data_IF_021795873555
#
_entry.id   IF_021795873555
#
_cell.length_a   1.000
_cell.length_b   1.000
_cell.length_c   1.000
_cell.angle_alpha   90.00
_cell.angle_beta   90.00
_cell.angle_gamma   90.00
#
_symmetry.space_group_name_H-M   'P 1'
#
loop_
_entity.id
_entity.type
_entity.pdbx_description
1 polymer ?
#
# COMPACT_ATOMS: atom_id res chain seq x y z
N UNK A 1 45.50 10.22 -62.21
CA UNK A 1 45.02 11.03 -61.79
C UNK A 1 43.84 11.36 -62.49
N UNK A 2 42.71 11.23 -62.23
CA UNK A 2 41.01 11.63 -62.16
C UNK A 2 40.25 10.76 -61.39
N UNK A 3 39.61 11.28 -59.97
CA UNK A 3 38.42 10.77 -59.34
C UNK A 3 37.15 10.42 -60.11
N UNK A 4 36.20 9.78 -60.31
CA UNK A 4 35.23 9.37 -60.11
C UNK A 4 34.41 8.99 -59.27
N UNK A 5 34.18 10.34 -58.43
CA UNK A 5 33.31 10.39 -57.53
C UNK A 5 31.77 9.99 -57.72
N UNK A 6 30.97 8.77 -57.27
CA UNK A 6 29.79 8.37 -57.53
C UNK A 6 29.48 9.48 -56.08
N UNK A 7 28.31 10.20 -56.80
CA UNK A 7 27.71 11.03 -55.45
C UNK A 7 26.33 10.17 -55.41
N UNK A 8 26.09 9.68 -54.55
CA UNK A 8 25.25 8.70 -53.81
C UNK A 8 24.38 9.63 -53.58
N UNK A 9 22.90 10.91 -53.96
CA UNK A 9 21.97 11.42 -53.08
C UNK A 9 21.02 10.89 -52.75
N UNK A 10 21.37 10.52 -51.56
CA UNK A 10 20.53 10.14 -50.33
C UNK A 10 19.04 10.51 -50.21
N UNK A 11 18.09 10.10 -50.55
CA UNK A 11 16.62 11.03 -50.32
C UNK A 11 16.09 10.28 -49.11
N UNK A 12 16.64 11.09 -48.24
CA UNK A 12 15.81 11.44 -47.06
C UNK A 12 13.98 11.49 -47.23
N UNK A 13 13.86 10.63 -47.39
CA UNK A 13 12.23 10.53 -46.63
C UNK A 13 12.09 10.88 -45.28
N UNK A 14 12.04 12.57 -45.14
CA UNK A 14 11.60 12.93 -43.76
C UNK A 14 9.84 12.69 -44.00
N UNK A 15 10.01 11.28 -43.33
CA UNK A 15 8.13 10.68 -42.75
C UNK A 15 8.00 12.32 -41.75
N UNK A 16 7.27 13.30 -41.92
CA UNK A 16 6.62 14.50 -41.21
C UNK A 16 5.31 14.08 -41.22
N UNK A 17 5.32 12.90 -40.08
CA UNK A 17 4.45 12.18 -38.91
C UNK A 17 3.01 13.83 -39.13
N UNK A 18 2.56 14.10 -39.43
CA UNK A 18 1.03 14.85 -39.36
C UNK A 18 0.41 13.98 -38.33
N UNK A 19 0.65 14.93 -37.31
CA UNK A 19 -0.18 14.87 -36.12
C UNK A 19 -1.54 14.79 -36.75
N UNK A 20 -2.02 13.42 -36.87
CA UNK A 20 -3.49 13.74 -37.03
C UNK A 20 -3.93 13.59 -36.17
N UNK A 21 -5.50 14.68 -35.81
CA UNK A 21 -5.92 15.65 -34.58
C UNK A 21 -6.68 14.25 -34.13
N UNK A 22 -6.71 13.72 -32.97
CA UNK A 22 -7.07 13.22 -32.57
C UNK A 22 -8.68 13.03 -32.79
N UNK A 23 -9.49 12.04 -33.22
CA UNK A 23 -11.45 11.75 -33.07
C UNK A 23 -11.63 11.45 -32.22
N UNK A 24 -13.19 11.78 -31.92
CA UNK A 24 -13.43 11.75 -30.77
C UNK A 24 -14.03 10.34 -30.30
N UNK A 25 -13.50 9.98 -29.82
CA UNK A 25 -14.44 8.84 -29.34
C UNK A 25 -14.87 8.75 -28.12
N UNK A 26 -15.23 9.52 -27.18
CA UNK A 26 -15.73 9.84 -26.08
C UNK A 26 -17.51 9.40 -26.72
N UNK A 27 -18.66 9.07 -25.76
CA UNK A 27 -19.76 9.28 -25.90
C UNK A 27 -20.74 10.32 -25.58
N UNK A 28 -20.34 10.37 -24.32
CA UNK A 28 -20.57 11.80 -23.74
C UNK A 28 -19.48 13.19 -23.58
N UNK A 29 -20.13 14.18 -24.26
CA UNK A 29 -18.73 15.37 -24.27
C UNK A 29 -19.54 16.45 -23.21
N UNK A 30 -18.72 17.10 -22.42
CA UNK A 30 -19.39 18.39 -22.29
C UNK A 30 -18.64 20.12 -22.91
N UNK A 31 -19.37 20.83 -23.10
CA UNK A 31 -18.69 21.85 -23.68
C UNK A 31 -19.16 23.08 -23.40
N UNK A 32 -18.67 24.00 -23.12
CA UNK A 32 -18.53 25.47 -22.85
C UNK A 32 -19.43 26.38 -23.82
N UNK A 33 -20.93 27.24 -23.44
CA UNK A 33 -21.53 27.96 -24.14
C UNK A 33 -20.15 29.17 -25.16
N UNK A 34 -20.17 29.12 -26.11
CA UNK A 34 -19.50 30.65 -27.01
C UNK A 34 -18.24 30.13 -27.36
N UNK A 35 -17.69 28.85 -27.15
CA UNK A 35 -16.48 28.61 -27.21
C UNK A 35 -16.58 27.60 -28.16
N UNK A 36 -15.63 27.79 -29.43
CA UNK A 36 -15.73 26.96 -31.08
C UNK A 36 -15.23 25.57 -30.52
N UNK A 37 -15.90 24.84 -31.39
CA UNK A 37 -15.63 23.15 -30.55
C UNK A 37 -16.25 22.32 -32.02
N UNK A 38 -16.11 20.94 -31.97
CA UNK A 38 -16.23 20.16 -33.15
C UNK A 38 -16.27 18.46 -32.47
N UNK A 39 -16.86 17.65 -33.26
CA UNK A 39 -17.29 16.55 -33.10
C UNK A 39 -16.32 15.89 -34.48
N UNK A 40 -15.39 15.15 -34.26
CA UNK A 40 -14.71 14.12 -35.50
C UNK A 40 -14.61 12.74 -35.50
N UNK A 41 -15.27 12.04 -36.31
CA UNK A 41 -15.63 10.75 -36.36
C UNK A 41 -14.34 9.79 -36.12
N UNK A 42 -14.51 8.69 -35.65
CA UNK A 42 -13.11 8.20 -35.81
C UNK A 42 -12.93 6.76 -36.45
N UNK A 43 -12.39 7.33 -37.78
CA UNK A 43 -12.14 5.77 -38.67
C UNK A 43 -11.59 4.47 -38.28
N UNK A 44 -11.75 3.43 -38.46
CA UNK A 44 -11.47 2.62 -38.01
C UNK A 44 -9.88 1.96 -39.43
N UNK A 45 -8.94 1.78 -39.25
CA UNK A 45 -8.34 1.67 -39.77
C UNK A 45 -7.73 0.63 -40.89
N UNK A 46 -9.21 0.69 -41.28
CA UNK A 46 -9.34 -0.46 -42.70
C UNK A 46 -10.25 0.02 -43.83
N UNK A 47 -10.47 1.38 -43.13
CA UNK A 47 -11.06 2.41 -44.54
C UNK A 47 -10.21 2.68 -45.50
N UNK A 48 -9.46 1.76 -46.17
CA UNK A 48 -8.57 2.06 -47.64
C UNK A 48 -9.20 1.86 -49.10
N UNK A 49 -10.65 1.33 -48.38
CA UNK A 49 -11.49 1.65 -49.96
C UNK A 49 -12.47 2.72 -49.52
N UNK A 50 -11.66 4.11 -49.77
CA UNK A 50 -12.68 5.05 -50.26
C UNK A 50 -13.70 5.06 -51.27
N UNK A 51 -14.43 4.43 -51.40
CA UNK A 51 -16.04 4.43 -51.89
C UNK A 51 -16.57 5.67 -51.03
N UNK A 52 -16.92 7.13 -52.48
CA UNK A 52 -17.59 8.27 -52.05
C UNK A 52 -18.25 8.41 -51.31
N UNK A 53 -18.54 7.46 -50.32
CA UNK A 53 -19.87 7.73 -49.50
C UNK A 53 -19.83 8.96 -48.62
N UNK A 54 -20.63 9.57 -48.93
CA UNK A 54 -20.57 11.34 -48.03
C UNK A 54 -21.05 10.70 -46.61
N UNK A 55 -20.34 10.85 -45.96
CA UNK A 55 -20.69 10.87 -44.38
C UNK A 55 -21.86 11.72 -44.07
N UNK A 56 -23.01 11.34 -43.53
CA UNK A 56 -24.10 12.07 -42.42
C UNK A 56 -24.00 12.32 -41.75
N UNK A 57 -24.19 13.69 -40.96
CA UNK A 57 -24.55 14.35 -39.67
C UNK A 57 -26.16 14.60 -39.54
N UNK A 58 -26.33 13.31 -38.02
CA UNK A 58 -28.10 13.54 -37.75
C UNK A 58 -27.67 14.42 -36.17
N UNK A 59 -28.74 15.11 -35.83
CA UNK A 59 -28.85 15.56 -34.68
C UNK A 59 -30.04 15.45 -34.37
N UNK A 60 -30.33 14.86 -32.94
CA UNK A 60 -31.87 14.33 -32.06
C UNK A 60 -31.49 15.34 -30.79
N UNK A 61 -32.57 15.75 -30.42
CA UNK A 61 -33.16 16.72 -29.01
C UNK A 61 -34.35 15.99 -28.62
N UNK A 62 -33.99 15.33 -27.22
CA UNK A 62 -35.14 14.21 -26.81
C UNK A 62 -35.90 13.35 -27.13
N UNK A 63 -36.88 13.38 -27.11
CA UNK A 63 -38.07 12.15 -28.29
C UNK A 63 -38.24 12.62 -29.71
N UNK A 64 -37.60 13.98 -30.27
CA UNK A 64 -37.43 14.17 -31.83
C UNK A 64 -37.27 12.81 -32.62
N UNK A 65 -37.70 12.75 -33.52
CA UNK A 65 -36.89 12.52 -34.71
C UNK A 65 -35.34 12.56 -35.28
N UNK A 66 -34.49 11.56 -35.30
CA UNK A 66 -33.28 12.30 -36.29
C UNK A 66 -33.38 13.14 -37.56
N UNK A 67 -33.07 14.42 -37.28
CA UNK A 67 -32.83 15.64 -38.37
C UNK A 67 -31.72 15.64 -38.57
N UNK A 68 -31.49 15.29 -40.11
CA UNK A 68 -30.17 15.16 -40.56
C UNK A 68 -29.79 17.26 -40.97
N UNK A 69 -28.55 17.00 -40.85
CA UNK A 69 -27.76 18.36 -40.10
C UNK A 69 -27.65 19.07 -42.22
N UNK A 70 -28.43 20.27 -42.35
CA UNK A 70 -27.40 20.78 -43.51
C UNK A 70 -26.54 21.85 -42.91
N UNK A 71 -25.37 22.42 -43.26
CA UNK A 71 -24.40 23.15 -43.05
C UNK A 71 -25.22 24.87 -43.71
N UNK A 72 -26.33 24.70 -44.89
CA UNK A 72 -26.91 25.67 -45.02
C UNK A 72 -27.71 26.45 -44.11
N UNK A 73 -28.10 25.95 -43.41
CA UNK A 73 -29.19 26.23 -42.41
C UNK A 73 -29.09 26.95 -41.35
N UNK A 74 -27.48 26.88 -40.77
CA UNK A 74 -26.41 27.55 -39.62
C UNK A 74 -25.13 27.84 -40.14
N UNK A 75 -24.95 28.89 -40.06
CA UNK A 75 -23.59 29.27 -41.26
C UNK A 75 -22.63 29.51 -39.55
N UNK A 76 -23.43 28.95 -38.54
CA UNK A 76 -22.53 28.64 -37.42
C UNK A 76 -21.63 26.87 -37.66
N UNK A 77 -22.50 26.56 -37.86
CA UNK A 77 -21.97 25.50 -38.50
C UNK A 77 -21.62 24.43 -39.60
N UNK A 78 -19.92 24.02 -39.78
CA UNK A 78 -19.27 23.57 -40.65
C UNK A 78 -18.93 21.89 -40.39
N UNK A 79 -19.11 21.99 -41.95
CA UNK A 79 -18.74 19.75 -42.05
C UNK A 79 -17.60 20.04 -42.74
N UNK A 80 -17.01 19.69 -42.39
CA UNK A 80 -15.19 19.11 -42.78
C UNK A 80 -14.56 18.11 -42.23
N UNK A 81 -14.34 17.41 -43.21
CA UNK A 81 -13.15 15.92 -43.00
C UNK A 81 -13.79 15.32 -42.35
N UNK A 82 -14.75 14.65 -41.98
CA UNK A 82 -15.59 14.37 -41.49
C UNK A 82 -15.94 14.78 -39.89
N UNK A 83 -15.63 15.77 -39.47
CA UNK A 83 -15.86 16.27 -38.32
C UNK A 83 -17.25 17.21 -38.69
N UNK A 84 -17.57 17.38 -37.23
CA UNK A 84 -18.91 18.54 -37.35
C UNK A 84 -18.33 19.87 -36.59
N UNK A 85 -18.36 21.00 -37.22
CA UNK A 85 -17.44 22.28 -36.20
C UNK A 85 -18.82 23.48 -35.77
N UNK A 86 -18.85 23.80 -34.81
CA UNK A 86 -19.38 24.79 -34.07
C UNK A 86 -18.14 25.99 -33.69
N UNK A 87 -18.74 27.33 -34.46
CA UNK A 87 -18.31 28.26 -34.47
C UNK A 87 -19.48 29.39 -34.27
N UNK A 88 -19.74 29.80 -32.75
CA UNK A 88 -19.19 28.44 -31.64
C UNK A 88 -20.18 27.69 -31.13
N UNK A 89 -20.35 27.06 -30.08
CA UNK A 89 -21.22 25.99 -29.67
C UNK A 89 -22.07 26.71 -28.97
N UNK A 90 -23.68 26.92 -28.67
CA UNK A 90 -24.18 27.65 -27.95
C UNK A 90 -25.67 26.16 -27.38
N UNK A 91 -25.70 26.85 -26.49
CA UNK A 91 -27.03 26.02 -25.42
C UNK A 91 -27.93 25.30 -25.98
N UNK A 92 -28.72 25.89 -27.40
CA UNK A 92 -29.55 25.50 -28.23
C UNK A 92 -28.96 24.18 -28.84
N UNK A 93 -27.35 23.76 -28.94
CA UNK A 93 -26.36 22.75 -29.61
C UNK A 93 -26.67 21.67 -28.69
N UNK A 94 -27.08 21.61 -27.35
CA UNK A 94 -26.99 20.37 -26.75
C UNK A 94 -28.33 19.12 -27.37
N UNK A 95 -27.88 18.07 -27.42
CA UNK A 95 -28.34 17.40 -27.81
C UNK A 95 -27.46 16.04 -27.94
N UNK A 96 -28.36 14.67 -29.16
CA UNK A 96 -27.39 13.39 -29.44
C UNK A 96 -27.47 13.84 -30.92
N UNK A 97 -25.74 13.86 -31.43
CA UNK A 97 -25.32 13.70 -32.61
C UNK A 97 -25.00 12.16 -32.88
N UNK A 98 -25.40 12.27 -33.94
CA UNK A 98 -24.84 10.98 -34.85
C UNK A 98 -23.89 11.01 -36.45
N UNK A 99 -22.86 10.42 -36.57
CA UNK A 99 -22.79 10.47 -38.08
C UNK A 99 -22.79 8.92 -38.67
N UNK A 100 -23.04 8.69 -39.44
CA UNK A 100 -23.49 7.96 -40.42
C UNK A 100 -22.50 7.48 -41.41
N UNK A 101 -21.54 6.78 -41.58
CA UNK A 101 -20.50 6.23 -42.83
C UNK A 101 -20.84 5.28 -43.15
N UNK A 102 -21.39 4.44 -44.37
CA UNK A 102 -22.25 2.85 -44.48
C UNK A 102 -22.67 2.57 -43.48
N UNK A 103 -22.38 1.16 -43.22
CA UNK A 103 -22.73 0.83 -42.14
C UNK A 103 -22.40 1.00 -40.66
N UNK A 104 -21.65 1.94 -40.47
CA UNK A 104 -21.44 2.45 -39.36
C UNK A 104 -21.65 3.54 -38.70
N UNK A 105 -21.71 3.56 -37.52
CA UNK A 105 -22.63 4.55 -37.06
C UNK A 105 -22.00 5.02 -35.81
N UNK A 106 -21.63 6.25 -35.80
CA UNK A 106 -20.99 7.20 -34.07
C UNK A 106 -21.73 7.70 -33.74
N UNK A 107 -22.26 7.79 -32.24
CA UNK A 107 -23.11 8.31 -31.38
C UNK A 107 -22.64 9.26 -30.20
N UNK A 108 -23.31 10.76 -30.05
CA UNK A 108 -22.17 11.32 -29.17
C UNK A 108 -23.37 12.40 -28.40
N UNK A 109 -23.43 12.67 -27.15
CA UNK A 109 -24.45 13.19 -26.96
C UNK A 109 -23.43 14.28 -26.10
N UNK A 110 -23.83 15.65 -26.52
CA UNK A 110 -23.38 16.80 -26.30
C UNK A 110 -24.19 17.36 -25.39
N UNK A 111 -23.52 17.68 -24.30
CA UNK A 111 -24.32 18.26 -23.43
C UNK A 111 -23.51 20.20 -22.98
N UNK A 112 -24.18 20.89 -23.38
CA UNK A 112 -23.64 22.55 -23.44
C UNK A 112 -23.91 23.36 -22.23
N UNK A 113 -22.68 23.71 -21.11
CA UNK A 113 -23.04 24.54 -19.89
C UNK A 113 -22.73 25.93 -20.33
N UNK A 114 -23.16 26.30 -19.69
CA UNK A 114 -23.58 28.02 -19.33
C UNK A 114 -21.89 28.74 -19.23
N UNK A 115 -20.84 29.33 -20.01
CA UNK A 115 -20.23 30.09 -19.68
C UNK A 115 -19.84 30.91 -18.27
N UNK A 116 -18.79 30.60 -17.14
CA UNK A 116 -18.98 31.63 -16.22
C UNK A 116 -18.27 32.98 -16.40
N UNK A 117 -19.37 33.84 -16.63
CA UNK A 117 -18.81 35.22 -17.21
C UNK A 117 -18.10 35.85 -15.55
N UNK A 118 -18.07 35.68 -14.62
CA UNK A 118 -17.71 36.26 -13.24
C UNK A 118 -15.84 35.69 -13.11
N UNK A 119 -15.37 34.61 -13.97
CA UNK A 119 -14.39 33.68 -14.01
C UNK A 119 -13.86 33.63 -15.44
N UNK A 120 -12.01 33.48 -15.17
CA UNK A 120 -11.92 33.14 -16.58
C UNK A 120 -11.79 31.63 -17.35
N UNK A 121 -12.74 30.83 -16.29
CA UNK A 121 -12.65 29.35 -16.64
C UNK A 121 -14.21 29.12 -16.26
N UNK A 122 -14.80 28.22 -16.57
CA UNK A 122 -16.24 26.89 -16.10
C UNK A 122 -15.52 26.21 -15.03
N UNK A 123 -15.40 25.79 -14.13
CA UNK A 123 -15.58 24.81 -12.52
C UNK A 123 -15.78 23.68 -13.48
N UNK A 124 -17.16 23.35 -14.31
CA UNK A 124 -17.27 21.79 -14.64
C UNK A 124 -16.45 21.64 -16.05
N UNK A 125 -15.57 22.17 -16.52
CA UNK A 125 -14.74 22.07 -17.60
C UNK A 125 -13.09 21.59 -17.25
N UNK A 126 -13.32 21.74 -15.70
CA UNK A 126 -11.43 21.81 -15.29
C UNK A 126 -11.03 20.27 -15.07
N UNK A 127 -9.96 20.03 -15.35
CA UNK A 127 -9.40 18.89 -15.62
C UNK A 127 -7.98 19.04 -14.02
N UNK A 128 -8.26 17.81 -13.35
CA UNK A 128 -7.63 17.83 -12.53
C UNK A 128 -6.26 17.15 -12.26
N UNK A 129 -4.95 17.50 -11.73
CA UNK A 129 -3.64 16.95 -12.17
C UNK A 129 -3.23 16.86 -10.26
N UNK A 130 -3.15 16.05 -10.11
CA UNK A 130 -1.98 15.79 -9.00
C UNK A 130 -0.77 15.48 -9.06
N UNK A 131 -0.02 16.25 -8.24
CA UNK A 131 1.25 15.98 -8.69
C UNK A 131 2.09 16.35 -7.20
N UNK A 132 3.47 15.49 -6.73
CA UNK A 132 3.83 15.40 -5.44
C UNK A 132 4.86 16.28 -5.52
N UNK A 133 5.20 16.93 -4.73
CA UNK A 133 6.31 18.21 -4.00
C UNK A 133 7.56 17.68 -4.93
N UNK A 134 8.23 18.80 -5.04
CA UNK A 134 9.62 17.82 -5.83
C UNK A 134 10.05 17.27 -6.98
N UNK A 135 8.47 16.74 -7.38
CA UNK A 135 8.19 16.12 -8.60
C UNK A 135 8.05 16.80 -10.07
N UNK A 136 8.48 16.73 -11.34
CA UNK A 136 8.54 16.94 -12.16
C UNK A 136 6.79 17.59 -12.49
N UNK A 137 6.50 18.78 -12.23
CA UNK A 137 5.36 19.47 -13.13
C UNK A 137 5.74 20.17 -14.49
N UNK A 138 4.54 19.69 -15.70
CA UNK A 138 4.71 20.14 -16.32
C UNK A 138 2.75 20.40 -16.87
N UNK A 139 3.17 21.69 -17.43
CA UNK A 139 1.81 22.24 -17.65
C UNK A 139 2.11 22.81 -19.30
N UNK A 140 1.28 22.50 -20.60
CA UNK A 140 1.48 22.75 -21.94
C UNK A 140 -0.22 23.04 -22.42
N UNK A 141 0.47 24.09 -23.06
CA UNK A 141 -1.06 24.60 -23.79
C UNK A 141 -0.75 24.34 -25.30
N UNK A 142 -1.64 23.69 -25.52
CA UNK A 142 -1.55 22.79 -26.88
C UNK A 142 -3.24 22.48 -26.99
N UNK A 143 -3.21 22.32 -28.43
CA UNK A 143 -4.80 22.18 -29.13
C UNK A 143 -4.11 22.17 -30.76
N UNK A 144 -4.15 20.78 -30.88
CA UNK A 144 -3.24 19.99 -32.20
C UNK A 144 -4.88 20.42 -33.24
N UNK A 145 -6.03 20.00 -32.81
CA UNK A 145 -7.09 20.68 -33.98
C UNK A 145 -7.42 21.95 -34.06
N UNK A 146 -7.15 22.95 -33.51
CA UNK A 146 -6.89 24.23 -34.04
C UNK A 146 -6.11 25.20 -33.77
N UNK A 147 -4.59 24.53 -33.93
CA UNK A 147 -3.49 25.31 -33.46
C UNK A 147 -3.23 25.97 -35.00
N UNK A 148 -3.70 25.69 -36.52
CA UNK A 148 -3.36 26.34 -37.60
C UNK A 148 -4.46 27.71 -37.21
N UNK A 149 -4.85 28.17 -36.73
CA UNK A 149 -6.48 29.21 -36.72
C UNK A 149 -5.66 30.10 -35.52
N UNK A 150 -4.89 29.56 -34.37
CA UNK A 150 -4.57 30.37 -33.23
C UNK A 150 -3.42 31.23 -33.38
N UNK A 151 -3.60 32.20 -32.98
CA UNK A 151 -3.09 33.53 -33.10
C UNK A 151 -1.94 33.73 -31.97
N UNK A 152 -2.71 33.51 -31.07
CA UNK A 152 -1.77 33.51 -29.37
C UNK A 152 -2.16 32.67 -28.55
N UNK A 153 -1.48 32.32 -27.78
CA UNK A 153 -2.01 31.58 -26.70
C UNK A 153 -1.59 32.08 -25.18
N UNK A 154 -2.45 32.65 -24.31
CA UNK A 154 -2.27 32.80 -23.19
C UNK A 154 -2.40 31.92 -21.39
N UNK A 155 -1.41 31.92 -20.83
CA UNK A 155 -1.57 30.95 -19.50
C UNK A 155 -1.83 32.17 -18.55
N UNK A 156 -2.80 31.77 -17.56
CA UNK A 156 -3.40 32.26 -16.57
C UNK A 156 -3.03 31.25 -15.54
N UNK A 157 -2.80 32.07 -13.92
CA UNK A 157 -2.86 31.48 -13.04
C UNK A 157 -4.15 32.00 -11.81
N UNK A 158 -4.85 30.97 -11.47
CA UNK A 158 -5.62 31.69 -10.36
C UNK A 158 -6.98 32.88 -11.70
N UNK A 159 -6.38 32.87 -12.70
CA UNK A 159 -7.37 34.06 -13.16
C UNK A 159 -6.24 35.33 -13.19
N UNK A 160 -4.49 35.32 -13.20
CA UNK A 160 -3.74 36.05 -13.49
C UNK A 160 -3.22 35.80 -14.84
N UNK A 161 -2.85 36.22 -15.02
CA UNK A 161 -2.03 36.23 -16.53
C UNK A 161 -1.15 35.95 -16.08
N UNK A 162 -0.27 34.86 -16.36
CA UNK A 162 1.48 34.64 -16.53
C UNK A 162 2.75 34.62 -17.21
N UNK A 163 1.74 34.32 -18.69
CA UNK A 163 2.59 34.07 -20.11
C UNK A 163 1.91 34.63 -20.51
N UNK A 164 1.73 35.30 -21.99
CA UNK A 164 1.81 35.16 -23.17
C UNK A 164 2.82 35.01 -24.37
N UNK A 165 2.57 34.16 -25.21
CA UNK A 165 3.22 33.46 -26.59
C UNK A 165 2.40 33.31 -27.50
N UNK A 166 3.18 33.55 -28.40
CA UNK A 166 2.82 33.28 -30.15
C UNK A 166 3.03 31.68 -30.15
N UNK A 167 3.97 31.43 -29.93
CA UNK A 167 4.06 29.68 -29.76
C UNK A 167 3.55 29.10 -28.56
N UNK A 168 2.91 28.75 -28.23
CA UNK A 168 2.30 27.28 -26.94
C UNK A 168 2.92 27.69 -25.93
N UNK A 169 2.77 28.24 -24.61
CA UNK A 169 3.02 28.59 -23.59
C UNK A 169 3.60 27.43 -22.69
N UNK A 170 4.21 27.30 -21.97
CA UNK A 170 4.43 26.06 -20.93
C UNK A 170 5.18 26.38 -19.71
N UNK A 171 4.92 25.54 -18.58
CA UNK A 171 5.33 25.75 -17.28
C UNK A 171 6.39 24.24 -17.31
N UNK A 172 7.90 24.23 -17.23
CA UNK A 172 8.23 23.11 -16.46
C UNK A 172 9.32 23.46 -15.63
N UNK A 173 9.14 22.80 -14.29
CA UNK A 173 9.63 22.92 -12.97
C UNK A 173 9.51 21.69 -12.35
N UNK A 174 9.99 21.53 -10.95
CA UNK A 174 9.84 21.27 -9.89
C UNK A 174 8.62 21.31 -9.19
N UNK A 175 7.47 20.52 -8.56
CA UNK A 175 6.59 21.45 -8.14
C UNK A 175 6.81 21.53 -6.69
N UNK A 176 6.29 23.02 -6.35
CA UNK A 176 6.29 23.42 -4.85
C UNK A 176 4.81 23.79 -4.72
N UNK A 177 4.54 23.42 -3.19
CA UNK A 177 3.12 24.05 -2.65
C UNK A 177 2.62 25.22 -3.31
N UNK A 178 3.67 26.24 -3.42
CA UNK A 178 3.07 27.29 -3.69
C UNK A 178 2.52 27.41 -5.71
N UNK A 179 3.03 26.19 -6.00
CA UNK A 179 2.23 25.72 -7.74
C UNK A 179 1.08 25.38 -7.59
N UNK A 180 0.23 25.20 -6.64
CA UNK A 180 -1.48 24.51 -6.38
C UNK A 180 -2.04 25.96 -6.74
N UNK A 181 -3.35 25.38 -7.60
CA UNK A 181 -4.16 26.69 -8.29
C UNK A 181 -4.66 25.87 -9.62
N UNK A 182 -5.32 26.85 -10.39
CA UNK A 182 -6.53 27.03 -11.41
C UNK A 182 -5.06 27.34 -12.85
N UNK A 183 -4.92 26.57 -13.53
CA UNK A 183 -3.85 27.00 -14.67
C UNK A 183 -4.79 26.67 -15.43
N UNK A 184 -4.75 28.28 -16.61
CA UNK A 184 -6.19 28.46 -17.57
C UNK A 184 -5.35 28.78 -18.79
N UNK A 185 -4.72 27.74 -19.97
CA UNK A 185 -4.51 27.90 -21.03
C UNK A 185 -5.78 28.56 -22.34
N UNK A 186 -5.80 29.75 -22.60
CA UNK A 186 -6.43 30.65 -23.39
C UNK A 186 -6.47 30.73 -24.56
N UNK A 187 -6.36 29.80 -26.02
CA UNK A 187 -5.97 29.99 -27.40
C UNK A 187 -6.98 30.77 -27.73
N UNK A 188 -6.38 32.44 -28.47
CA UNK A 188 -7.34 33.57 -29.51
C UNK A 188 -7.31 32.89 -30.68
N UNK A 189 -8.18 32.57 -31.31
CA UNK A 189 -8.32 32.38 -32.93
C UNK A 189 -8.77 33.36 -33.74
N UNK A 190 -8.97 33.15 -35.08
CA UNK A 190 -9.83 33.96 -35.96
C UNK A 190 -9.99 33.10 -36.88
N UNK A 191 -11.67 33.24 -37.61
CA UNK A 191 -12.73 33.02 -38.23
C UNK A 191 -13.52 33.63 -38.38
N UNK A 192 -13.39 33.50 -39.48
CA UNK A 192 -14.56 34.34 -40.22
C UNK A 192 -14.58 35.97 -39.91
N UNK A 193 -13.17 36.69 -39.87
CA UNK A 193 -12.98 38.38 -38.99
C UNK A 193 -13.43 38.16 -38.21
N UNK A 194 -14.31 37.10 -37.02
CA UNK A 194 -14.52 36.89 -36.11
C UNK A 194 -13.49 36.83 -34.90
N UNK A 195 -12.75 37.40 -33.93
CA UNK A 195 -11.95 36.23 -32.53
C UNK A 195 -12.78 35.70 -31.65
N UNK A 196 -12.18 34.66 -32.10
CA UNK A 196 -12.88 33.48 -30.78
C UNK A 196 -11.99 32.96 -30.02
N UNK A 197 -12.34 32.64 -28.10
CA UNK A 197 -11.11 31.73 -27.35
C UNK A 197 -11.89 30.67 -27.04
N UNK A 198 -10.66 29.56 -27.00
CA UNK A 198 -10.63 28.26 -26.72
C UNK A 198 -9.82 28.23 -24.71
N UNK A 199 -10.91 27.88 -23.68
CA UNK A 199 -10.03 27.28 -22.53
C UNK A 199 -9.94 26.19 -22.80
N UNK A 200 -8.66 25.80 -22.03
CA UNK A 200 -8.61 24.78 -21.06
C UNK A 200 -8.31 24.85 -20.10
N UNK A 201 -8.85 24.40 -18.79
CA UNK A 201 -8.22 24.64 -17.26
C UNK A 201 -7.98 23.01 -16.77
N UNK A 202 -6.80 23.41 -15.89
CA UNK A 202 -6.46 22.49 -15.19
C UNK A 202 -6.61 23.04 -13.68
N UNK A 203 -7.05 21.95 -12.82
CA UNK A 203 -6.58 21.90 -11.20
C UNK A 203 -5.44 21.30 -11.25
N UNK A 204 -4.67 21.90 -10.74
CA UNK A 204 -3.00 21.40 -9.95
C UNK A 204 -3.10 21.42 -8.84
N UNK A 205 -3.14 20.25 -7.77
CA UNK A 205 -3.15 19.81 -6.53
C UNK A 205 -1.46 19.35 -6.26
N UNK A 206 -0.94 20.51 -5.31
CA UNK A 206 0.44 19.80 -4.80
C UNK A 206 0.74 18.89 -3.89
N UNK A 207 0.42 17.33 -4.01
CA UNK A 207 0.70 16.87 -3.04
C UNK A 207 1.94 16.58 -2.28
N UNK A 208 1.83 16.54 -0.57
CA UNK A 208 2.95 16.80 -0.02
C UNK A 208 3.76 15.00 -0.37
N UNK A 209 5.06 15.07 -0.32
CA UNK A 209 6.01 13.88 -0.23
C UNK A 209 5.12 13.02 0.93
N UNK A 210 4.26 11.85 0.35
CA UNK A 210 3.88 11.26 1.27
C UNK A 210 5.52 10.38 0.98
N UNK A 211 6.35 10.30 2.29
CA UNK A 211 7.69 10.17 2.03
C UNK A 211 7.38 8.28 1.87
N UNK A 212 8.02 7.61 0.72
CA UNK A 212 7.13 6.59 -0.13
C UNK A 212 8.04 5.54 0.61
N UNK A 213 7.87 4.84 1.55
CA UNK A 213 9.09 4.21 1.71
C UNK A 213 8.69 2.72 0.82
N UNK A 214 9.97 1.89 0.97
CA UNK A 214 10.14 0.54 0.27
C UNK A 214 9.50 -0.47 2.16
N UNK A 215 8.58 -0.71 2.00
CA UNK A 215 7.73 -1.34 3.06
C UNK A 215 8.44 -2.63 3.67
N UNK A 216 9.33 -2.37 5.13
CA UNK A 216 10.13 -3.55 5.89
C UNK A 216 9.58 -3.94 6.76
N UNK A 217 9.76 -5.53 6.79
CA UNK A 217 9.45 -6.52 8.12
C UNK A 217 10.17 -6.06 8.96
N UNK A 218 10.10 -6.38 10.15
CA UNK A 218 10.58 -5.83 11.58
C UNK A 218 11.31 -7.15 11.73
N UNK A 219 12.59 -7.45 12.30
CA UNK A 219 13.37 -8.68 13.05
C UNK A 219 14.01 -9.53 11.59
N UNK A 220 14.65 -10.18 12.40
CA UNK A 220 15.17 -11.80 11.49
C UNK A 220 14.05 -12.02 10.19
N UNK A 221 14.83 -12.50 9.11
CA UNK A 221 13.87 -12.49 7.98
C UNK A 221 13.83 -14.42 8.15
N UNK A 222 14.12 -15.20 9.16
CA UNK A 222 13.90 -16.38 9.82
C UNK A 222 13.89 -16.91 11.34
N UNK A 223 12.65 -16.89 11.59
CA UNK A 223 12.93 -17.13 13.53
C UNK A 223 12.27 -18.45 13.40
N UNK A 224 13.30 -19.43 14.29
CA UNK A 224 12.11 -20.76 14.71
C UNK A 224 11.72 -20.36 16.35
N UNK A 225 10.56 -20.87 16.17
CA UNK A 225 9.80 -20.65 17.46
C UNK A 225 9.66 -21.49 18.14
N UNK A 226 10.05 -22.09 19.26
CA UNK A 226 10.21 -23.34 20.22
C UNK A 226 8.91 -23.36 20.65
N UNK A 227 8.01 -24.51 20.33
CA UNK A 227 6.29 -24.67 21.06
C UNK A 227 6.59 -25.74 21.61
N UNK A 228 5.54 -26.40 22.59
CA UNK A 228 4.99 -27.31 23.06
C UNK A 228 3.75 -27.94 22.52
N UNK A 229 3.45 -29.16 22.23
CA UNK A 229 2.54 -29.97 21.72
C UNK A 229 1.32 -29.56 22.56
N UNK A 230 0.08 -29.64 21.72
CA UNK A 230 -1.02 -29.49 22.24
C UNK A 230 -1.40 -27.75 23.43
N UNK A 231 -0.57 -26.85 22.78
CA UNK A 231 -0.19 -25.45 23.58
C UNK A 231 -0.45 -24.73 22.46
N UNK A 232 -1.08 -23.55 22.79
CA UNK A 232 -1.27 -22.09 21.26
C UNK A 232 -0.19 -21.45 21.16
N UNK A 233 0.13 -21.19 20.34
CA UNK A 233 1.36 -20.10 19.97
C UNK A 233 0.64 -18.88 18.81
N UNK A 234 1.24 -17.76 19.11
CA UNK A 234 1.04 -16.52 18.39
C UNK A 234 2.30 -16.34 18.14
N UNK A 235 2.35 -15.88 16.46
CA UNK A 235 3.04 -15.80 15.69
C UNK A 235 3.29 -14.24 15.35
N UNK A 236 3.69 -12.90 16.12
CA UNK A 236 3.79 -11.74 15.25
C UNK A 236 4.18 -11.20 14.74
N UNK A 237 4.35 -10.50 13.82
CA UNK A 237 4.46 -9.71 12.50
C UNK A 237 4.30 -8.34 12.41
N UNK A 238 5.29 -7.87 12.60
CA UNK A 238 5.34 -6.09 12.28
C UNK A 238 6.03 -5.78 11.22
N UNK A 239 5.79 -4.85 10.46
CA UNK A 239 6.00 -3.82 9.18
C UNK A 239 5.83 -2.25 9.50
N UNK A 240 7.06 -2.08 9.24
CA UNK A 240 6.91 -0.30 8.92
C UNK A 240 6.79 0.03 7.49
N UNK A 241 5.47 0.46 6.82
CA UNK A 241 4.63 0.65 4.81
C UNK A 241 3.94 1.74 5.13
N UNK A 242 3.05 1.62 3.96
CA UNK A 242 2.49 2.99 3.56
C UNK A 242 1.21 2.89 3.93
N UNK A 243 0.69 4.09 3.58
CA UNK A 243 -0.93 4.08 4.15
C UNK A 243 -1.60 2.47 3.45
N UNK A 244 -1.43 2.77 1.91
CA UNK A 244 -2.26 1.78 0.83
C UNK A 244 -1.58 0.12 0.95
N UNK A 245 -0.32 0.03 1.61
CA UNK A 245 0.50 -1.39 1.34
C UNK A 245 -0.79 -2.68 2.32
N UNK A 246 -0.12 -3.61 1.82
CA UNK A 246 -1.00 -5.12 2.70
C UNK A 246 0.10 -5.90 3.74
N UNK A 247 -0.36 -6.12 4.99
CA UNK A 247 0.39 -7.03 5.39
C UNK A 247 -0.53 -8.04 5.50
N UNK A 248 -0.15 -9.46 5.06
CA UNK A 248 -0.86 -10.83 5.22
C UNK A 248 0.70 -11.74 5.31
N UNK A 249 -0.76 -13.32 5.69
CA UNK A 249 -0.04 -14.23 6.15
C UNK A 249 -0.30 -15.53 4.92
N UNK A 250 0.94 -16.37 4.81
CA UNK A 250 0.94 -17.15 3.48
C UNK A 250 1.73 -18.57 4.36
N UNK A 251 0.66 -19.26 4.20
CA UNK A 251 0.64 -20.98 4.93
C UNK A 251 0.13 -21.82 4.11
N UNK A 252 0.31 -23.07 4.08
CA UNK A 252 0.08 -24.24 3.79
C UNK A 252 -1.43 -24.45 4.25
N UNK A 253 -2.60 -24.32 3.25
CA UNK A 253 -3.90 -24.22 3.63
C UNK A 253 -4.34 -25.30 3.63
N UNK A 254 -3.50 -26.71 4.47
CA UNK A 254 -4.21 -27.98 3.93
C UNK A 254 -5.43 -28.24 5.78
N UNK A 255 -6.28 -27.57 5.19
CA UNK A 255 -7.63 -27.39 6.20
C UNK A 255 -7.92 -27.32 7.23
N UNK A 256 -6.46 -26.69 8.19
CA UNK A 256 -6.23 -26.97 9.11
C UNK A 256 -6.83 -25.78 9.76
N UNK A 257 -7.92 -26.21 10.79
CA UNK A 257 -9.04 -25.09 10.99
C UNK A 257 -8.41 -24.61 12.40
N UNK A 258 -7.23 -25.10 12.67
CA UNK A 258 -6.26 -24.22 14.13
C UNK A 258 -5.72 -23.21 13.84
N UNK A 259 -5.61 -22.16 12.51
CA UNK A 259 -4.94 -21.61 12.10
C UNK A 259 -5.97 -20.47 11.91
N UNK A 260 -5.59 -19.14 12.81
CA UNK A 260 -6.32 -18.03 12.66
C UNK A 260 -5.74 -17.02 12.76
N UNK A 261 -5.80 -15.92 11.46
CA UNK A 261 -5.13 -14.33 11.60
C UNK A 261 -6.10 -13.66 12.61
N UNK A 262 -5.49 -12.53 12.66
CA UNK A 262 -5.95 -11.79 13.63
C UNK A 262 -5.97 -10.72 12.98
N UNK A 263 -7.40 -10.17 14.08
CA UNK A 263 -6.90 -8.49 13.07
C UNK A 263 -6.06 -7.51 12.93
N UNK A 264 -5.31 -6.97 12.00
CA UNK A 264 -4.27 -6.09 11.70
C UNK A 264 -4.48 -4.91 12.51
N UNK A 265 -3.58 -3.99 12.94
CA UNK A 265 -3.84 -2.92 13.82
C UNK A 265 -2.64 -2.44 13.23
N UNK A 266 -2.87 -0.94 13.04
CA UNK A 266 -2.15 -0.17 12.29
C UNK A 266 -2.02 1.27 13.33
N UNK A 267 -1.15 1.71 13.36
CA UNK A 267 -0.45 3.30 14.02
C UNK A 267 0.21 3.76 13.52
N UNK A 268 0.03 4.85 13.16
CA UNK A 268 0.96 6.00 12.96
C UNK A 268 1.63 6.72 14.08
N UNK A 269 3.23 6.27 13.39
CA UNK A 269 4.10 7.15 14.26
C UNK A 269 4.73 8.52 14.19
N UNK A 270 5.13 8.76 15.31
CA UNK A 270 5.19 10.58 15.03
C UNK A 270 6.37 10.84 13.59
N UNK A 271 6.57 10.16 12.96
CA UNK A 271 7.63 10.97 12.05
C UNK A 271 6.47 10.28 11.03
N UNK A 272 5.01 10.29 10.87
CA UNK A 272 4.06 10.22 9.78
C UNK A 272 4.14 8.79 9.18
N UNK A 273 5.20 7.66 9.94
CA UNK A 273 5.32 6.61 8.83
C UNK A 273 3.95 5.54 9.85
N UNK A 274 3.58 4.64 8.44
CA UNK A 274 2.96 3.53 9.43
C UNK A 274 3.34 2.34 9.96
N UNK A 275 3.08 1.97 10.91
CA UNK A 275 3.14 0.43 11.69
C UNK A 275 2.40 -0.32 11.76
N UNK A 276 2.21 -1.50 11.20
CA UNK A 276 1.31 -2.13 11.02
C UNK A 276 1.74 -3.94 11.67
N UNK A 277 0.96 -4.29 12.43
CA UNK A 277 1.06 -5.29 13.24
C UNK A 277 -0.05 -6.70 12.95
N UNK A 278 0.37 -7.91 12.77
CA UNK A 278 -0.75 -9.04 12.16
C UNK A 278 -0.09 -10.02 13.25
N UNK A 279 -1.02 -10.86 13.85
CA UNK A 279 -1.10 -12.12 14.69
C UNK A 279 -1.41 -13.35 13.88
N UNK A 280 -0.76 -14.27 14.00
CA UNK A 280 -1.22 -15.66 13.17
C UNK A 280 -1.09 -16.35 14.51
N UNK A 281 -2.37 -16.77 15.28
CA UNK A 281 -2.42 -18.28 16.18
C UNK A 281 -2.44 -18.95 15.75
N UNK A 282 -2.15 -20.23 16.22
CA UNK A 282 -2.16 -21.63 15.86
C UNK A 282 -2.50 -21.96 17.37
N UNK A 283 -3.86 -22.31 17.56
CA UNK A 283 -4.21 -23.39 18.38
C UNK A 283 -3.94 -24.50 18.33
N UNK A 284 -3.83 -25.26 19.77
CA UNK A 284 -4.04 -26.60 20.04
C UNK A 284 -2.72 -27.37 18.75
N UNK A 285 -1.25 -27.00 19.35
CA UNK A 285 -0.14 -27.22 18.26
C UNK A 285 0.00 -28.50 17.94
N UNK A 286 0.07 -29.21 17.10
CA UNK A 286 0.21 -30.33 16.53
C UNK A 286 1.29 -31.03 15.73
N UNK A 287 1.86 -32.27 15.36
CA UNK A 287 3.24 -32.39 14.68
C UNK A 287 3.37 -31.90 13.41
N UNK A 288 1.88 -31.89 12.63
CA UNK A 288 1.55 -31.67 11.39
C UNK A 288 1.88 -29.80 10.97
N UNK A 289 2.13 -29.00 12.46
CA UNK A 289 2.13 -27.99 12.04
C UNK A 289 3.42 -27.57 12.37
N UNK A 290 4.37 -28.43 12.42
CA UNK A 290 5.96 -28.19 13.01
C UNK A 290 6.69 -28.45 11.56
N UNK A 291 7.94 -27.92 11.97
CA UNK A 291 9.10 -27.81 10.89
C UNK A 291 8.53 -26.94 9.28
N UNK A 292 7.60 -26.31 9.05
CA UNK A 292 6.71 -25.85 8.35
C UNK A 292 6.88 -24.31 8.52
N UNK A 293 6.77 -23.75 7.15
CA UNK A 293 7.41 -22.58 6.86
C UNK A 293 5.84 -21.64 6.70
N UNK A 294 5.67 -20.60 7.76
CA UNK A 294 4.34 -19.63 8.24
C UNK A 294 5.47 -18.42 7.68
N UNK A 295 4.63 -17.96 6.38
CA UNK A 295 5.60 -16.56 5.73
C UNK A 295 4.76 -15.51 6.08
N UNK A 296 5.02 -13.84 6.89
CA UNK A 296 4.19 -13.17 7.09
C UNK A 296 5.12 -12.19 5.50
N UNK A 297 4.42 -11.77 4.97
CA UNK A 297 4.37 -10.89 3.26
C UNK A 297 3.99 -9.47 3.82
N UNK A 298 4.55 -8.76 3.54
CA UNK A 298 4.47 -6.90 2.81
C UNK A 298 4.46 -6.98 1.52
N UNK A 299 3.58 -6.52 1.06
CA UNK A 299 3.10 -5.88 -0.62
C UNK A 299 3.13 -4.52 -0.59
N UNK A 300 3.70 -4.11 -1.87
CA UNK A 300 3.90 -2.52 -1.97
C UNK A 300 3.78 -2.51 -3.33
N UNK A 301 3.92 -1.38 -4.00
CA UNK A 301 4.19 -0.81 -5.54
C UNK A 301 5.66 -0.83 -5.76
N UNK A 302 6.22 -0.94 -5.02
CA UNK A 302 7.92 -0.50 -4.92
C UNK A 302 8.71 -1.60 -4.52
N UNK A 303 8.16 -2.88 -4.15
CA UNK A 303 8.71 -4.11 -3.55
C UNK A 303 7.80 -4.48 -2.50
N UNK A 304 8.61 -6.07 -2.08
CA UNK A 304 8.04 -6.71 -1.70
C UNK A 304 8.95 -7.29 -0.45
N UNK A 305 8.32 -7.70 0.99
CA UNK A 305 9.42 -8.17 1.88
C UNK A 305 8.55 -9.28 2.30
N UNK A 306 9.12 -10.47 2.54
CA UNK A 306 8.88 -11.87 3.06
C UNK A 306 9.96 -12.30 4.47
N UNK A 307 9.14 -12.82 5.51
CA UNK A 307 9.65 -13.43 6.55
C UNK A 307 8.68 -14.58 7.34
N UNK A 308 9.98 -15.22 7.31
CA UNK A 308 9.73 -16.70 8.01
C UNK A 308 9.42 -17.18 8.94
N UNK A 309 8.49 -18.00 9.66
CA UNK A 309 8.98 -18.90 10.88
C UNK A 309 8.21 -20.18 10.55
N UNK A 310 9.49 -20.81 11.48
CA UNK A 310 9.17 -22.32 11.75
C UNK A 310 9.33 -21.93 13.07
N UNK A 311 8.23 -23.00 13.39
CA UNK A 311 8.00 -24.11 14.36
C UNK A 311 8.43 -25.59 14.86
N UNK A 312 9.23 -25.37 16.02
CA UNK A 312 10.49 -26.19 16.54
C UNK A 312 9.79 -26.79 17.74
N UNK A 313 10.06 -28.28 18.00
CA UNK A 313 9.47 -28.73 19.17
C UNK A 313 10.09 -28.09 20.38
N UNK A 314 10.07 -27.44 21.24
CA UNK A 314 11.24 -27.67 22.50
C UNK A 314 11.47 -28.51 23.14
N UNK A 315 13.06 -28.64 22.90
CA UNK A 315 13.20 -29.70 23.79
C UNK A 315 12.52 -30.01 25.19
N UNK A 316 12.31 -30.58 25.15
CA UNK A 316 12.33 -31.47 27.21
C UNK A 316 13.87 -31.38 27.25
N UNK A 317 13.61 -30.43 28.42
CA UNK A 317 14.99 -30.97 29.52
C UNK A 317 15.06 -32.37 29.28
N UNK A 318 15.89 -33.31 28.58
CA UNK A 318 16.36 -34.55 29.17
C UNK A 318 17.12 -34.40 30.08
N UNK A 319 16.76 -34.89 31.58
CA UNK A 319 17.82 -35.12 32.66
C UNK A 319 18.44 -35.53 32.29
N UNK A 320 19.66 -34.56 32.83
CA UNK A 320 21.14 -35.00 32.10
C UNK A 320 21.06 -36.51 32.55
N UNK A 321 21.71 -37.54 31.71
CA UNK A 321 22.14 -38.34 32.39
C UNK A 321 22.77 -38.80 33.23
N UNK A 322 23.84 -37.28 33.55
CA UNK A 322 24.73 -37.84 34.69
C UNK A 322 24.61 -37.41 36.13
N UNK A 323 22.99 -36.73 36.10
CA UNK A 323 22.21 -36.49 37.35
C UNK A 323 21.70 -38.15 37.61
N UNK A 324 21.15 -38.78 36.78
CA UNK A 324 20.68 -40.07 37.25
C UNK A 324 21.90 -41.11 37.60
N UNK A 325 22.88 -40.94 36.66
CA UNK A 325 24.11 -41.99 37.05
C UNK A 325 24.78 -41.65 37.88
N UNK A 326 24.92 -40.32 38.53
CA UNK A 326 25.13 -39.55 39.67
C UNK A 326 24.62 -40.35 41.14
N UNK A 327 23.42 -39.97 40.82
CA UNK A 327 22.45 -40.06 41.76
C UNK A 327 22.80 -42.16 42.28
N UNK A 328 22.48 -42.70 40.99
CA UNK A 328 22.40 -44.56 41.32
C UNK A 328 24.52 -45.04 41.84
N UNK A 329 25.35 -43.90 41.36
CA UNK A 329 26.49 -44.67 41.85
C UNK A 329 26.58 -43.98 43.78
N UNK A 330 25.99 -42.88 44.01
CA UNK A 330 25.95 -42.18 45.58
C UNK A 330 24.89 -43.48 46.26
N UNK A 331 23.81 -43.89 45.86
CA UNK A 331 23.40 -45.09 46.47
C UNK A 331 24.27 -46.35 46.78
N UNK A 332 24.49 -46.91 45.64
CA UNK A 332 25.60 -47.88 45.72
C UNK A 332 26.49 -47.82 46.79
N UNK A 333 27.42 -46.60 46.58
CA UNK A 333 28.10 -46.35 47.49
C UNK A 333 28.24 -46.30 49.32
N UNK A 334 26.38 -45.50 49.86
CA UNK A 334 25.94 -45.80 50.51
C UNK A 334 25.46 -46.98 51.20
N UNK A 335 24.95 -47.75 50.36
CA UNK A 335 24.83 -49.38 50.49
C UNK A 335 26.15 -50.11 50.76
N UNK A 336 27.43 -50.01 49.98
CA UNK A 336 28.46 -50.71 50.53
C UNK A 336 29.08 -50.17 52.00
N UNK A 337 28.72 -49.31 51.81
CA UNK A 337 29.19 -48.01 53.72
C UNK A 337 28.29 -48.49 54.73
N UNK A 338 27.32 -48.77 54.80
CA UNK A 338 26.25 -49.82 55.60
C UNK A 338 26.69 -51.12 55.64
N UNK A 339 27.52 -51.91 54.38
CA UNK A 339 27.91 -53.18 54.66
C UNK A 339 29.06 -53.39 55.09
N UNK A 340 29.69 -52.17 55.06
CA UNK A 340 31.40 -52.44 55.65
C UNK A 340 30.66 -51.77 57.32
N UNK A 341 29.86 -50.90 57.58
CA UNK A 341 29.75 -50.63 58.77
C UNK A 341 29.22 -51.94 59.61
N UNK A 342 28.38 -52.36 59.08
CA UNK A 342 27.81 -53.90 59.35
C UNK A 342 28.92 -54.95 59.73
N UNK A 343 30.08 -55.18 58.63
CA UNK A 343 31.49 -56.15 59.60
C UNK A 343 32.00 -55.36 60.14
N UNK A 344 32.29 -54.62 60.26
CA UNK A 344 33.18 -53.53 61.13
C UNK A 344 32.29 -53.97 62.62
N UNK A 345 31.12 -53.55 62.62
CA UNK A 345 30.41 -53.73 63.75
C UNK A 345 30.32 -55.28 64.55
N UNK A 346 30.33 -56.25 63.67
CA UNK A 346 30.10 -57.65 64.11
C UNK A 346 31.56 -57.73 64.38
N UNK A 347 32.72 -57.74 63.44
CA UNK A 347 34.38 -58.09 63.83
C UNK A 347 34.93 -57.25 65.36
N UNK A 348 34.57 -56.28 65.29
CA UNK A 348 34.64 -55.73 66.47
C UNK A 348 33.72 -55.34 67.68
N UNK A 349 32.90 -56.72 67.60
CA UNK A 349 32.47 -56.45 68.63
C UNK A 349 32.11 -56.29 70.10
N UNK A 350 33.27 -57.22 70.43
CA UNK A 350 33.95 -57.13 71.74
C UNK A 350 34.43 -55.95 72.06
N UNK A 351 35.30 -55.40 71.35
CA UNK A 351 35.76 -53.77 71.50
C UNK A 351 35.24 -52.91 71.17
N UNK A 352 33.75 -52.54 70.70
CA UNK A 352 33.00 -51.51 70.48
C UNK A 352 32.31 -51.82 71.65
N UNK A 353 31.41 -52.78 72.44
CA UNK A 353 30.93 -52.44 74.01
C UNK A 353 32.07 -52.45 75.00
N UNK A 354 33.24 -52.55 74.91
CA UNK A 354 34.50 -52.17 75.84
C UNK A 354 34.66 -50.53 75.56
N UNK A 355 34.60 -50.22 74.05
CA UNK A 355 34.71 -48.90 74.20
C UNK A 355 33.62 -47.95 74.75
N UNK A 356 32.38 -48.36 74.42
CA UNK A 356 31.17 -48.14 75.00
C UNK A 356 31.32 -47.93 76.43
N UNK A 357 31.68 -49.29 77.19
CA UNK A 357 31.80 -49.16 78.77
C UNK A 357 32.62 -48.42 79.16
N UNK A 358 34.03 -47.47 77.95
CA UNK A 358 34.76 -46.80 78.70
C UNK A 358 34.46 -45.25 78.74
N UNK A 359 33.39 -45.40 77.29
CA UNK A 359 32.90 -43.83 77.80
C UNK A 359 31.90 -43.27 78.62
N UNK A 360 31.05 -44.47 78.72
CA UNK A 360 29.69 -44.29 79.93
C UNK A 360 30.63 -44.69 81.70
N UNK A 361 31.75 -44.49 81.63
CA UNK A 361 32.53 -44.60 82.82
C UNK A 361 32.80 -43.02 83.20
N UNK A 362 33.13 -42.53 81.84
CA UNK A 362 34.21 -41.42 82.16
C UNK A 362 33.28 -40.36 82.54
N UNK A 363 31.78 -39.98 82.53
CA UNK A 363 30.57 -39.46 83.00
C UNK A 363 30.08 -39.08 84.09
N UNK A 364 30.48 -40.22 85.14
CA UNK A 364 30.67 -39.91 86.55
C UNK A 364 31.89 -39.05 87.39
N UNK A 365 32.73 -38.61 86.29
CA UNK A 365 33.41 -37.53 87.64
C UNK A 365 33.63 -36.39 86.81
N UNK A 366 33.00 -35.28 86.91
CA UNK A 366 33.20 -33.82 87.16
C UNK A 366 32.00 -32.78 86.77
N UNK A 367 31.12 -32.90 87.76
CA UNK A 367 31.04 -31.43 88.93
C UNK A 367 30.25 -31.49 89.97
N UNK A 368 30.96 -31.28 90.88
CA UNK A 368 30.26 -31.00 92.60
C UNK A 368 30.36 -29.24 92.34
N UNK A 369 29.33 -28.84 92.00
CA UNK A 369 28.67 -27.98 92.92
C UNK A 369 29.66 -26.76 93.32
N UNK A 370 29.13 -25.49 93.13
CA UNK A 370 28.70 -24.33 93.75
C UNK A 370 27.41 -23.44 93.43
N UNK A 371 27.09 -23.45 94.90
CA UNK A 371 25.67 -22.40 95.29
C UNK A 371 25.83 -21.25 94.76
N UNK A 372 24.77 -20.74 94.06
CA UNK A 372 23.77 -19.99 95.08
C UNK A 372 22.01 -19.79 94.18
N UNK A 373 20.82 -20.05 94.95
CA UNK A 373 19.56 -19.35 94.80
C UNK A 373 19.10 -18.95 94.00
N UNK A 374 17.40 -19.53 93.98
CA UNK A 374 16.52 -18.78 93.48
C UNK A 374 15.28 -19.91 92.44
N UNK A 375 14.61 -20.00 93.48
CA UNK A 375 12.93 -19.63 92.82
C UNK A 375 12.53 -20.12 91.72
N UNK A 376 11.85 -21.08 91.79
CA UNK A 376 10.13 -21.25 91.62
C UNK A 376 9.36 -22.14 91.24
N UNK A 377 9.08 -23.14 91.92
CA UNK A 377 7.74 -23.53 91.68
C UNK A 377 7.12 -23.47 90.40
N UNK A 378 6.81 -24.16 89.64
CA UNK A 378 5.59 -24.18 88.55
C UNK A 378 5.15 -25.21 87.67
N UNK A 379 4.69 -26.31 87.90
CA UNK A 379 3.69 -27.39 87.33
C UNK A 379 2.64 -26.22 86.55
N UNK A 380 2.24 -26.17 85.27
CA UNK A 380 1.40 -25.71 84.42
C UNK A 380 1.11 -26.55 83.52
N UNK A 381 0.16 -27.43 83.57
CA UNK A 381 -0.62 -28.04 82.41
C UNK A 381 -1.41 -26.82 82.23
N UNK A 382 -1.78 -25.94 81.21
CA UNK A 382 -3.16 -25.36 80.66
C UNK A 382 -3.21 -25.21 78.76
N UNK A 383 -4.22 -26.28 78.93
CA UNK A 383 -5.29 -26.43 77.72
C UNK A 383 -5.78 -25.25 77.49
N UNK A 384 -5.72 -25.41 76.50
CA UNK A 384 -7.69 -24.51 76.18
C UNK A 384 -7.33 -22.82 75.51
N UNK A 385 -7.34 -22.64 73.96
CA UNK A 385 -8.91 -21.97 73.10
C UNK A 385 -8.74 -20.82 72.62
N UNK A 386 -9.04 -20.98 71.61
CA UNK A 386 -10.57 -19.87 71.20
C UNK A 386 -9.66 -18.13 70.02
N UNK A 387 -9.55 -18.92 68.40
CA UNK A 387 -10.10 -17.93 67.38
C UNK A 387 -10.11 -16.68 67.68
N UNK A 388 -9.58 -15.36 66.85
CA UNK A 388 -10.81 -15.24 66.08
C UNK A 388 -9.75 -14.18 64.51
N UNK A 389 -10.44 -14.35 63.31
CA UNK A 389 -10.76 -13.23 62.40
C UNK A 389 -9.06 -12.88 61.27
N UNK A 390 -9.58 -12.76 60.16
CA UNK A 390 -10.74 -12.87 59.41
C UNK A 390 -10.09 -13.01 57.64
N UNK A 391 -10.84 -13.76 57.44
CA UNK A 391 -11.57 -13.60 55.76
C UNK A 391 -10.60 -13.19 54.93
#
# INVERSE_FOLDING_TARGET
MNCRELTLTLWVLIFVSTTESSCTSRPHITAVEGEPFYLKYCSSSHAHAIEANTGRWQKSSGSQKRVELNPSSSPRLCLQDHALEFWPVELNDMGSYFFQMGNHTQEWNLNVIRRNKHSCFTEKQVTSKAVRVKKFLQITCENSYYQKLVNSTSLYKNCKKLLENKENPMIKKNAEFEDQGYYSCVHFLHHDGKLFNITKTFNITVLGDSGYIVPVLLGSKLNHVAVELGKDVSLNCSALLNQKDILYWMYDNGSDLNVHEEKEIRIMTSEGRWHASKALRIENVAEHNLNFAYNCTVTSTGGTDTKSFILVRKAMADIPGHIFTRGMIIAVLALVAVVCLVTVCVIYRVDLVLFYRHLMRRDETLTGNTRNSGISYLTLSVRNQINRHKS
#
